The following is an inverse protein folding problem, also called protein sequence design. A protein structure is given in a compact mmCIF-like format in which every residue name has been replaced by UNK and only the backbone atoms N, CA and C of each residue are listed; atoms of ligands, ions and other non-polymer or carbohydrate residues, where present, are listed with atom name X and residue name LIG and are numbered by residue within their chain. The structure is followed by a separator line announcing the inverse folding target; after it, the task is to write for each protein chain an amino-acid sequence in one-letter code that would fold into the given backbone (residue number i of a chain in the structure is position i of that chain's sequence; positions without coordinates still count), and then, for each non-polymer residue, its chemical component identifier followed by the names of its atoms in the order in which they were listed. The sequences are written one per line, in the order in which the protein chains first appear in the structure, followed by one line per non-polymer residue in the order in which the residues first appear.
data_IF_652645207932
#
_entry.id   IF_652645207932
#
_cell.length_a   1.000
_cell.length_b   1.000
_cell.length_c   1.000
_cell.angle_alpha   90.00
_cell.angle_beta   90.00
_cell.angle_gamma   90.00
#
_symmetry.space_group_name_H-M   'P 1'
#
loop_
_entity.id
_entity.type
_entity.pdbx_description
1 polymer ?
#
# COMPACT_ATOMS: atom_id res chain seq x y z
N UNK A 1 -5.25 -15.94 18.60
CA UNK A 1 -6.08 -15.50 17.40
C UNK A 1 -4.85 -15.26 16.83
N UNK A 2 -5.17 -16.58 15.15
CA UNK A 2 -4.45 -16.37 14.02
C UNK A 2 -4.64 -15.90 13.00
N UNK A 3 -3.73 -14.17 12.65
CA UNK A 3 -4.18 -13.33 11.93
C UNK A 3 -5.10 -12.31 12.19
N UNK A 4 -5.43 -11.74 13.31
CA UNK A 4 -5.91 -10.35 13.81
C UNK A 4 -5.36 -9.40 13.22
N UNK A 5 -5.43 -8.23 12.50
CA UNK A 5 -5.46 -7.06 12.24
C UNK A 5 -5.75 -6.22 13.34
N UNK A 6 -4.83 -5.88 14.50
CA UNK A 6 -5.27 -5.07 15.31
C UNK A 6 -4.68 -3.66 15.31
N UNK A 7 -3.96 -3.13 14.20
CA UNK A 7 -3.82 -1.69 13.78
C UNK A 7 -4.87 -0.62 13.60
N UNK A 8 -4.73 0.61 13.45
CA UNK A 8 -5.62 1.57 12.55
C UNK A 8 -5.68 1.36 11.71
N UNK A 9 -6.85 1.77 11.09
CA UNK A 9 -7.00 1.54 9.18
C UNK A 9 -7.54 3.19 8.94
N UNK A 10 -6.91 3.37 8.00
CA UNK A 10 -7.19 5.04 7.57
C UNK A 10 -8.72 4.79 6.94
N UNK A 11 -9.69 6.01 7.25
CA UNK A 11 -11.10 5.72 6.67
C UNK A 11 -11.22 5.82 5.42
N UNK A 12 -11.84 5.33 4.79
CA UNK A 12 -12.21 5.36 3.38
C UNK A 12 -13.77 4.99 3.11
N UNK A 13 -14.38 5.20 1.88
CA UNK A 13 -15.84 5.49 1.80
C UNK A 13 -15.81 4.13 1.14
N UNK A 14 -16.69 3.29 1.14
CA UNK A 14 -16.91 2.32 0.05
C UNK A 14 -18.31 2.72 -0.98
N UNK A 15 -17.58 3.46 -1.84
CA UNK A 15 -18.92 3.87 -3.06
C UNK A 15 -20.00 3.01 -3.93
N UNK A 16 -19.35 1.90 -4.02
CA UNK A 16 -19.74 1.01 -4.27
C UNK A 16 -19.36 -0.23 -4.16
N UNK A 17 -20.00 -1.55 -4.00
CA UNK A 17 -19.86 -2.62 -4.21
C UNK A 17 -20.27 -3.37 -5.44
N UNK A 18 -19.47 -4.06 -6.05
CA UNK A 18 -19.71 -4.57 -7.32
C UNK A 18 -19.17 -6.41 -7.35
N UNK A 19 -19.45 -7.18 -8.18
CA UNK A 19 -19.34 -8.50 -8.51
C UNK A 19 -17.59 -8.55 -8.60
N UNK A 20 -17.19 -8.85 -7.19
CA UNK A 20 -16.20 -9.21 -7.08
C UNK A 20 -14.85 -8.08 -6.58
N UNK A 21 -15.38 -7.02 -6.41
CA UNK A 21 -14.07 -5.69 -6.18
C UNK A 21 -15.09 -4.62 -5.62
N UNK A 22 -14.49 -3.95 -5.04
CA UNK A 22 -15.22 -2.71 -4.34
C UNK A 22 -14.48 -1.72 -5.35
N UNK A 23 -15.24 -0.38 -5.13
CA UNK A 23 -15.18 1.27 -5.22
C UNK A 23 -14.61 1.71 -4.26
N UNK A 24 -13.62 2.60 -3.79
CA UNK A 24 -13.33 3.05 -2.40
C UNK A 24 -12.93 4.13 -2.78
N UNK A 25 -13.20 5.36 -2.07
CA UNK A 25 -12.88 6.69 -1.76
C UNK A 25 -11.67 7.19 -0.78
N UNK A 26 -10.46 7.55 -1.09
CA UNK A 26 -9.42 7.53 -0.01
C UNK A 26 -9.12 8.86 0.01
N UNK A 27 -9.05 9.27 1.01
CA UNK A 27 -9.15 10.96 1.75
C UNK A 27 -7.23 11.14 1.48
N UNK A 28 -7.24 12.50 2.11
CA UNK A 28 -5.89 12.87 2.58
C UNK A 28 -4.98 11.83 3.50
N UNK A 29 -3.48 11.88 2.98
CA UNK A 29 -3.20 10.78 4.14
C UNK A 29 -1.79 10.96 3.88
N UNK A 30 -1.17 10.80 5.09
CA UNK A 30 0.65 10.91 5.42
C UNK A 30 1.37 10.00 5.15
N UNK A 31 2.35 9.16 4.54
CA UNK A 31 2.74 8.44 3.81
C UNK A 31 4.14 8.52 4.69
N UNK A 32 4.38 7.44 5.24
CA UNK A 32 6.20 7.35 5.51
C UNK A 32 6.36 6.33 4.53
N UNK A 33 7.28 6.63 3.62
CA UNK A 33 7.73 6.27 2.61
C UNK A 33 9.64 5.49 2.28
N UNK A 34 9.64 3.98 2.24
CA UNK A 34 10.81 3.69 1.78
C UNK A 34 11.09 3.49 0.43
N UNK A 35 12.17 3.47 -0.15
CA UNK A 35 12.63 2.86 -1.54
C UNK A 35 13.69 1.86 -1.09
N UNK A 36 13.66 1.17 -2.73
CA UNK A 36 14.82 0.33 -2.79
C UNK A 36 14.76 -0.25 -3.92
N UNK A 37 15.79 -0.85 -5.14
CA UNK A 37 15.63 -1.79 -5.93
C UNK A 37 16.20 -3.21 -6.19
N UNK A 38 15.57 -3.58 -7.08
CA UNK A 38 15.84 -5.51 -7.09
C UNK A 38 16.05 -5.48 -8.87
N UNK A 39 16.63 -6.45 -9.33
CA UNK A 39 16.69 -6.81 -10.52
C UNK A 39 15.11 -7.32 -10.81
N UNK A 40 14.94 -7.23 -12.01
CA UNK A 40 13.58 -6.94 -12.82
C UNK A 40 12.59 -7.94 -12.66
N UNK A 41 13.01 -9.56 -12.15
CA UNK A 41 12.80 -10.81 -12.74
C UNK A 41 12.30 -11.25 -11.21
N UNK A 42 12.76 -10.25 -9.91
CA UNK A 42 12.94 -10.25 -8.71
C UNK A 42 11.38 -10.93 -8.16
N UNK A 43 10.80 -11.36 -7.69
CA UNK A 43 9.87 -12.05 -7.13
C UNK A 43 9.34 -11.05 -6.09
N UNK A 44 7.86 -10.69 -6.33
CA UNK A 44 7.14 -9.66 -5.55
C UNK A 44 7.54 -9.87 -3.96
N UNK A 45 7.00 -10.79 -3.58
CA UNK A 45 7.41 -11.29 -2.22
C UNK A 45 8.55 -11.14 -1.45
N UNK A 46 9.77 -11.33 -1.98
CA UNK A 46 11.10 -11.51 -1.74
C UNK A 46 11.19 -9.88 -1.80
N UNK A 47 12.33 -9.79 -0.70
CA UNK A 47 13.25 -8.63 -0.20
C UNK A 47 12.26 -7.48 0.41
N UNK A 48 11.13 -7.77 0.67
CA UNK A 48 10.14 -6.89 1.12
C UNK A 48 10.84 -6.25 3.11
N UNK A 49 11.41 -6.78 3.32
CA UNK A 49 11.98 -6.63 5.17
C UNK A 49 13.09 -5.75 4.49
N UNK A 50 13.46 -5.03 3.16
CA UNK A 50 14.44 -4.21 2.94
C UNK A 50 13.85 -2.78 2.76
N UNK A 51 12.57 -2.55 2.83
CA UNK A 51 11.64 -1.87 2.53
C UNK A 51 11.23 -1.50 4.15
N UNK A 52 10.73 -2.83 4.78
CA UNK A 52 9.63 -2.48 5.87
C UNK A 52 10.88 -2.05 7.05
N UNK A 53 11.87 -2.66 6.93
CA UNK A 53 12.40 -2.41 8.85
C UNK A 53 12.76 -1.39 8.48
N UNK A 54 13.66 -0.41 7.68
CA UNK A 54 13.61 1.49 7.38
C UNK A 54 12.27 1.70 8.33
N UNK A 55 11.22 1.72 7.80
CA UNK A 55 10.00 2.54 8.32
C UNK A 55 9.70 1.88 9.78
N UNK A 56 9.86 0.46 9.92
CA UNK A 56 9.66 -0.11 11.51
C UNK A 56 10.16 0.83 12.52
N UNK A 57 12.03 0.47 12.28
CA UNK A 57 12.80 1.80 13.00
C UNK A 57 12.12 2.94 13.58
N UNK A 58 11.38 3.68 12.61
CA UNK A 58 11.29 5.22 12.26
C UNK A 58 10.05 5.29 13.32
N UNK A 59 9.46 4.07 13.32
CA UNK A 59 8.02 4.18 14.26
C UNK A 59 8.07 3.54 15.65
N UNK A 60 9.23 3.19 15.21
CA UNK A 60 9.89 2.55 16.62
C UNK A 60 10.53 3.38 17.79
N UNK A 61 10.85 4.71 17.35
CA UNK A 61 11.48 5.91 17.86
C UNK A 61 12.79 6.34 17.15
N UNK A 62 13.22 5.93 16.00
CA UNK A 62 14.09 6.34 15.13
C UNK A 62 13.82 7.50 14.57
N UNK A 63 13.54 8.47 15.26
CA UNK A 63 13.26 10.05 14.40
C UNK A 63 13.63 10.88 15.57
N UNK A 64 13.57 11.94 15.08
CA UNK A 64 14.30 13.02 15.69
C UNK A 64 13.59 13.15 17.11
N UNK A 65 12.30 13.02 17.55
CA UNK A 65 11.88 13.29 18.51
C UNK A 65 11.48 11.95 19.37
N UNK A 66 12.17 10.88 19.38
CA UNK A 66 12.06 9.44 19.46
C UNK A 66 10.86 9.08 20.31
N UNK A 67 9.98 9.51 18.87
CA UNK A 67 8.72 9.64 19.73
C UNK A 67 7.90 7.66 18.86
N UNK A 68 7.55 6.63 19.85
CA UNK A 68 6.93 5.85 19.29
C UNK A 68 5.63 6.26 18.53
N UNK A 69 5.41 5.46 17.59
CA UNK A 69 4.07 5.52 16.10
C UNK A 69 3.98 4.43 16.09
N UNK A 70 2.44 4.11 16.20
CA UNK A 70 1.40 3.22 16.58
C UNK A 70 1.36 2.50 14.82
N UNK A 71 1.76 1.17 14.70
CA UNK A 71 1.77 0.93 13.34
C UNK A 71 0.35 0.60 13.09
N UNK A 72 0.16 1.10 11.59
CA UNK A 72 -1.10 1.08 11.16
C UNK A 72 -1.33 -0.25 9.97
N UNK A 73 -2.81 -0.23 9.56
CA UNK A 73 -2.57 -1.19 8.13
C UNK A 73 -3.76 -0.72 7.22
N UNK A 74 -3.45 -0.89 6.07
CA UNK A 74 -2.26 -1.66 5.37
C UNK A 74 -1.00 -0.89 5.40
N UNK A 75 0.21 -2.09 4.70
CA UNK A 75 0.75 -1.26 4.28
C UNK A 75 1.14 -1.50 2.88
N UNK A 76 1.50 -0.15 2.43
CA UNK A 76 1.66 0.37 0.73
C UNK A 76 2.55 -0.14 0.26
N UNK A 77 2.51 -1.13 -0.97
CA UNK A 77 3.48 -0.93 -1.95
C UNK A 77 3.36 -0.77 -3.24
N UNK A 78 4.57 -0.29 -4.14
CA UNK A 78 4.18 0.23 -5.73
C UNK A 78 5.62 -0.42 -6.14
N UNK A 79 5.21 -0.72 -7.42
CA UNK A 79 6.65 -1.08 -8.12
C UNK A 79 6.27 -0.02 -9.34
N UNK A 80 7.90 0.16 -9.62
CA UNK A 80 8.28 1.29 -11.00
C UNK A 80 9.28 0.43 -11.71
N UNK A 81 9.09 -0.25 -13.00
CA UNK A 81 10.04 -0.29 -13.85
C UNK A 81 11.15 0.45 -14.16
N UNK A 82 12.42 0.32 -13.98
CA UNK A 82 13.25 1.32 -14.38
C UNK A 82 14.39 0.12 -15.65
N UNK A 83 15.44 0.85 -16.05
CA UNK A 83 16.30 0.08 -17.20
C UNK A 83 17.38 -1.18 -16.23
N UNK A 84 16.90 -2.11 -16.54
CA UNK A 84 17.50 -2.87 -15.56
C UNK A 84 17.14 -3.38 -14.44
N UNK A 85 16.00 -2.84 -13.75
CA UNK A 85 16.02 -3.02 -12.37
C UNK A 85 14.27 -2.88 -11.84
N UNK A 86 13.90 -3.02 -11.11
CA UNK A 86 12.62 -2.36 -10.14
C UNK A 86 12.57 -1.88 -9.17
N UNK A 87 12.12 -0.59 -8.78
CA UNK A 87 12.66 0.66 -7.45
C UNK A 87 10.80 -0.26 -7.50
N UNK A 88 11.16 -0.50 -5.93
CA UNK A 88 9.83 -0.85 -5.22
C UNK A 88 9.71 0.45 -4.44
N UNK A 89 8.66 0.57 -3.38
CA UNK A 89 8.03 1.64 -2.43
C UNK A 89 7.37 1.26 -1.51
N UNK A 90 7.57 1.02 -0.32
CA UNK A 90 6.77 0.77 0.63
C UNK A 90 6.58 1.69 1.04
N UNK A 91 5.32 2.08 2.17
CA UNK A 91 4.45 3.34 2.41
C UNK A 91 4.11 3.00 3.75
N UNK A 92 4.35 3.01 4.81
CA UNK A 92 3.27 3.11 6.08
C UNK A 92 2.28 4.15 6.40
N UNK A 93 1.44 4.06 6.72
CA UNK A 93 0.21 5.17 7.04
C UNK A 93 0.22 5.92 8.39
N UNK A 94 0.75 7.25 7.93
CA UNK A 94 0.33 7.74 9.06
C UNK A 94 -0.72 7.98 9.95
N UNK A 95 -0.81 7.84 11.52
CA UNK A 95 -2.43 7.69 11.94
C UNK A 95 -2.76 9.23 11.52
N UNK A 96 -4.31 8.39 11.32
CA UNK A 96 -4.69 9.76 10.40
C UNK A 96 -5.68 11.25 11.99
N UNK A 97 -6.06 9.96 12.78
CA UNK A 97 -6.08 10.63 14.26
C UNK A 97 -5.24 11.23 15.14
N UNK A 98 -4.44 11.12 14.31
CA UNK A 98 -2.82 11.44 15.69
C UNK A 98 -2.23 12.90 15.06
N UNK A 99 -2.50 12.74 13.52
CA UNK A 99 -0.98 13.88 12.44
C UNK A 99 -2.66 14.73 11.71
N UNK A 100 -2.40 15.61 11.51
CA UNK A 100 -3.21 16.24 10.35
C UNK A 100 -2.71 17.20 9.61
N UNK A 101 -1.26 17.44 9.65
CA UNK A 101 -0.23 18.56 8.94
C UNK A 101 1.21 17.54 8.87
N UNK A 102 1.89 17.94 8.06
CA UNK A 102 3.54 17.07 7.92
C UNK A 102 4.20 17.56 8.90
N UNK A 103 4.17 19.07 9.36
CA UNK A 103 5.05 19.57 10.32
C UNK A 103 4.82 18.85 11.81
N UNK A 104 3.59 18.13 11.91
CA UNK A 104 3.70 17.51 13.35
C UNK A 104 4.01 16.15 13.57
N UNK A 105 4.18 15.51 12.34
CA UNK A 105 5.35 14.31 12.33
C UNK A 105 6.45 14.37 12.66
N UNK A 106 7.00 13.19 13.09
CA UNK A 106 8.63 13.44 13.66
C UNK A 106 9.32 13.33 12.13
N UNK A 107 10.50 13.67 12.47
CA UNK A 107 11.36 13.84 11.37
C UNK A 107 12.35 12.45 11.37
N UNK A 108 12.01 11.75 9.90
CA UNK A 108 13.00 10.66 9.64
C UNK A 108 14.95 10.86 10.33
N UNK A 109 15.63 10.33 11.37
CA UNK A 109 16.73 10.14 10.72
C UNK A 109 16.90 9.77 10.22
N UNK A 110 16.66 8.70 9.47
CA UNK A 110 17.10 7.61 8.03
C UNK A 110 16.79 8.70 7.02
N UNK A 111 17.88 8.84 5.94
CA UNK A 111 17.79 9.31 4.86
C UNK A 111 16.93 8.75 3.81
N UNK A 112 16.82 7.05 4.02
CA UNK A 112 16.17 6.99 2.77
C UNK A 112 14.62 6.64 3.28
N UNK A 113 13.91 7.53 4.28
CA UNK A 113 12.93 7.76 4.53
C UNK A 113 12.40 8.82 3.91
N UNK A 114 11.09 9.00 3.62
CA UNK A 114 10.59 10.15 2.94
C UNK A 114 9.54 10.36 3.81
N UNK A 115 8.54 11.43 4.07
CA UNK A 115 7.10 11.82 4.69
C UNK A 115 6.89 12.28 3.32
N UNK A 116 5.64 11.91 3.30
CA UNK A 116 4.46 12.77 1.57
C UNK A 116 3.62 12.79 2.47
N UNK A 117 2.98 13.99 1.50
CA UNK A 117 1.40 13.94 1.94
C UNK A 117 0.88 13.63 0.11
N UNK A 118 -0.52 12.80 0.42
CA UNK A 118 -1.63 12.78 -0.87
C UNK A 118 -2.43 13.14 -0.75
N UNK A 119 -2.50 14.35 -0.97
CA UNK A 119 -4.19 15.29 -1.01
C UNK A 119 -4.40 15.51 -1.23
N UNK A 120 -4.71 14.54 -2.61
CA UNK A 120 -5.77 14.59 -3.51
C UNK A 120 -6.66 13.10 -2.97
N UNK A 121 -8.07 13.82 -3.08
CA UNK A 121 -9.37 12.13 -3.01
C UNK A 121 -8.68 10.97 -3.70
N UNK A 122 -8.85 9.83 -3.82
CA UNK A 122 -8.32 9.42 -4.95
C UNK A 122 -9.56 8.12 -4.89
N UNK A 123 -10.47 7.83 -5.71
CA UNK A 123 -11.31 6.64 -5.86
C UNK A 123 -10.50 5.71 -6.74
N UNK A 124 -10.72 4.77 -5.92
CA UNK A 124 -9.80 2.97 -6.13
C UNK A 124 -10.73 2.39 -6.85
N UNK A 125 -10.74 0.89 -7.76
CA UNK A 125 -11.50 -0.38 -7.46
C UNK A 125 -10.12 -0.95 -6.55
N UNK A 126 -10.85 -1.78 -5.97
CA UNK A 126 -10.01 -2.97 -4.72
C UNK A 126 -10.59 -3.97 -4.79
N UNK A 127 -9.45 -5.13 -5.27
CA UNK A 127 -9.90 -6.56 -5.16
C UNK A 127 -8.98 -6.98 -3.66
N UNK A 128 -9.73 -7.85 -2.82
CA UNK A 128 -9.29 -8.85 -2.01
C UNK A 128 -9.29 -10.36 -2.37
N UNK A 129 -7.93 -10.69 -1.66
CA UNK A 129 -7.51 -12.06 -1.94
C UNK A 129 -6.57 -12.72 -0.71
N UNK A 130 -6.35 -13.86 -0.55
CA UNK A 130 -5.55 -14.15 0.72
C UNK A 130 -4.08 -14.80 -0.11
N UNK A 131 -3.52 -15.52 0.74
CA UNK A 131 -1.85 -15.91 0.33
C UNK A 131 -0.94 -14.67 0.60
N UNK A 132 0.50 -15.43 -0.36
CA UNK A 132 1.42 -14.25 -0.64
C UNK A 132 1.19 -13.39 -1.69
N UNK A 133 1.68 -12.47 -1.43
CA UNK A 133 1.57 -11.47 -2.67
C UNK A 133 2.86 -11.80 -3.77
N UNK A 134 2.86 -13.20 -4.22
CA UNK A 134 4.31 -13.54 -5.44
C UNK A 134 3.43 -12.64 -6.94
N UNK A 135 4.40 -12.66 -7.40
CA UNK A 135 4.29 -11.93 -9.07
C UNK A 135 3.28 -12.54 -9.85
N UNK A 136 3.41 -13.91 -10.08
CA UNK A 136 2.14 -14.49 -10.58
C UNK A 136 1.19 -14.33 -9.85
N UNK A 137 0.81 -13.91 -8.83
CA UNK A 137 -1.10 -14.30 -8.26
C UNK A 137 -1.07 -12.65 -8.26
N UNK A 138 -0.07 -11.73 -8.06
CA UNK A 138 -0.56 -10.21 -8.29
C UNK A 138 -0.54 -10.15 -10.01
N UNK A 139 -0.30 -10.71 -11.00
CA UNK A 139 -0.27 -10.26 -12.26
C UNK A 139 -1.86 -11.00 -12.36
N UNK A 140 -2.18 -12.38 -11.80
CA UNK A 140 -3.54 -12.56 -12.03
C UNK A 140 -4.51 -12.08 -11.53
N UNK A 141 -4.52 -11.68 -9.90
CA UNK A 141 -5.62 -10.87 -9.85
C UNK A 141 -5.69 -9.07 -10.03
N UNK A 142 -5.01 -8.53 -10.27
CA UNK A 142 -4.46 -7.52 -11.13
C UNK A 142 -5.56 -7.62 -12.44
N UNK A 143 -5.16 -8.64 -13.00
CA UNK A 143 -6.14 -8.79 -14.57
C UNK A 143 -7.43 -9.33 -14.16
N UNK A 144 -7.75 -10.29 -13.21
CA UNK A 144 -9.13 -10.08 -13.05
C UNK A 144 -9.93 -9.21 -12.24
N UNK A 145 -9.17 -7.84 -11.59
CA UNK A 145 -9.77 -7.05 -11.22
C UNK A 145 -10.11 -5.70 -12.40
N UNK A 146 -8.70 -5.89 -13.78
CA UNK A 146 -9.36 -5.01 -15.11
C UNK A 146 -10.61 -5.45 -15.87
N UNK A 147 -10.86 -6.87 -15.66
CA UNK A 147 -11.79 -7.44 -16.56
C UNK A 147 -13.03 -7.78 -15.63
N UNK A 148 -13.06 -7.00 -14.45
CA UNK A 148 -14.44 -6.84 -13.67
C UNK A 148 -14.90 -5.54 -14.02
N UNK A 149 -13.95 -4.68 -14.15
CA UNK A 149 -14.24 -3.15 -13.81
C UNK A 149 -14.51 -3.00 -15.29
N UNK A 150 -13.63 -3.55 -16.02
CA UNK A 150 -13.97 -3.32 -17.68
C UNK A 150 -15.81 -3.54 -18.32
N UNK A 151 -15.89 -5.35 -17.44
CA UNK A 151 -17.70 -5.69 -17.71
C UNK A 151 -18.30 -4.84 -17.01
N UNK A 152 -18.08 -3.60 -16.11
CA UNK A 152 -18.84 -2.66 -15.06
C UNK A 152 -18.87 -1.32 -15.78
N UNK A 153 -18.43 -1.06 -17.06
CA UNK A 153 -18.07 -0.01 -18.08
C UNK A 153 -16.94 1.17 -17.21
N UNK A 154 -16.18 0.76 -16.01
CA UNK A 154 -15.22 2.00 -14.99
C UNK A 154 -13.92 0.97 -16.05
N UNK A 155 -13.33 2.40 -15.93
CA UNK A 155 -11.76 2.45 -16.28
C UNK A 155 -10.70 2.84 -15.57
N UNK A 156 -9.68 1.89 -15.31
CA UNK A 156 -9.29 2.01 -14.38
C UNK A 156 -7.61 2.49 -14.86
N UNK A 157 -6.88 3.03 -14.24
CA UNK A 157 -5.59 3.95 -14.87
C UNK A 157 -4.75 2.52 -15.35
N UNK A 158 -4.00 2.72 -16.56
CA UNK A 158 -3.05 1.94 -17.14
C UNK A 158 -2.34 1.79 -17.19
N UNK A 159 -1.53 2.95 -16.42
CA UNK A 159 0.00 3.05 -15.62
C UNK A 159 0.08 2.28 -14.67
N UNK A 160 0.77 1.09 -15.00
CA UNK A 160 1.62 0.10 -13.99
C UNK A 160 2.26 0.79 -12.80
N UNK A 161 2.37 1.91 -13.18
CA UNK A 161 3.05 2.31 -11.61
C UNK A 161 1.75 2.62 -10.43
N UNK A 162 0.90 3.08 -10.43
CA UNK A 162 -0.65 3.49 -10.11
C UNK A 162 -1.10 2.43 -9.42
N UNK A 163 -0.39 0.68 -9.74
CA UNK A 163 -1.47 -0.23 -9.15
C UNK A 163 -0.36 -0.06 -7.82
N UNK A 164 -1.52 0.04 -6.73
CA UNK A 164 -0.80 -0.74 -5.38
C UNK A 164 -1.31 -1.37 -4.68
N UNK A 165 -0.25 -2.25 -3.94
CA UNK A 165 -0.57 -3.39 -3.33
C UNK A 165 -0.24 -3.34 -2.09
N UNK A 166 -1.94 -3.97 -1.45
CA UNK A 166 -2.16 -3.65 0.10
C UNK A 166 -1.75 -4.75 0.90
N UNK A 167 -1.14 -4.97 1.57
CA UNK A 167 -0.95 -5.94 2.82
C UNK A 167 -1.39 -5.31 4.69
N UNK A 168 -1.85 -5.99 4.87
CA UNK A 168 -2.55 -5.91 5.90
C UNK A 168 -2.34 -7.07 7.34
N UNK A 169 -1.66 -8.22 6.98
CA UNK A 169 -0.86 -8.59 7.85
C UNK A 169 0.66 -8.26 8.15
N UNK A 170 0.91 -8.97 9.32
CA UNK A 170 2.12 -9.08 9.60
C UNK A 170 2.82 -10.15 9.30
N UNK A 171 4.49 -10.11 8.64
CA UNK A 171 4.86 -11.37 7.93
C UNK A 171 4.70 -12.52 8.13
N UNK A 172 4.80 -12.62 10.19
CA UNK A 172 4.32 -14.14 10.55
C UNK A 172 3.12 -14.85 10.39
N UNK A 173 2.16 -14.44 9.48
CA UNK A 173 0.89 -14.44 9.52
C UNK A 173 0.95 -15.68 8.84
N UNK A 174 0.31 -16.62 9.02
CA UNK A 174 0.15 -18.20 7.18
C UNK A 174 -1.00 -17.43 6.81
N UNK A 175 -0.27 -18.11 5.63
CA UNK A 175 -0.71 -17.16 4.14
C UNK A 175 -2.00 -17.23 3.94
N UNK A 176 -2.57 -18.24 4.31
CA UNK A 176 -4.00 -18.45 4.03
C UNK A 176 -4.79 -17.66 4.78
N UNK A 177 -4.56 -17.04 5.60
CA UNK A 177 -5.24 -16.07 6.26
C UNK A 177 -4.76 -14.32 6.56
N UNK A 178 -3.70 -14.36 5.49
CA UNK A 178 -3.78 -13.40 4.79
C UNK A 178 -4.49 -12.27 4.21
N UNK A 179 -4.84 -11.33 4.63
CA UNK A 179 -5.63 -10.63 4.07
C UNK A 179 -4.74 -9.39 3.23
N UNK A 180 -4.98 -9.24 1.79
CA UNK A 180 -3.97 -8.29 0.55
C UNK A 180 -5.40 -7.97 -0.20
N UNK A 181 -4.79 -6.77 -0.89
CA UNK A 181 -5.77 -6.27 -1.82
C UNK A 181 -4.59 -5.43 -3.09
N UNK A 182 -4.88 -5.51 -4.18
CA UNK A 182 -4.73 -4.58 -5.30
C UNK A 182 -5.70 -3.35 -5.24
N UNK A 183 -5.44 -2.46 -5.19
CA UNK A 183 -5.68 -1.30 -5.61
C UNK A 183 -5.90 -0.25 -6.70
N UNK A 184 -6.36 0.07 -7.97
CA UNK A 184 -6.06 0.43 -8.95
C UNK A 184 -6.81 1.90 -9.10
N UNK A 185 -6.23 2.94 -9.72
CA UNK A 185 -6.95 4.51 -9.13
C UNK A 185 -8.25 4.14 -10.25
N UNK A 186 -9.13 4.44 -9.96
CA UNK A 186 -10.59 5.03 -11.33
C UNK A 186 -10.15 6.03 -12.46
N UNK A 187 -9.68 6.45 -13.54
CA UNK A 187 -9.68 7.46 -14.40
C UNK A 187 -11.44 8.19 -13.96
N UNK A 188 -11.67 9.01 -13.77
CA UNK A 188 -12.65 9.95 -13.83
C UNK A 188 -12.82 10.75 -15.41
N UNK A 189 -13.76 10.46 -16.04
CA UNK A 189 -14.01 10.91 -17.21
C UNK A 189 -14.40 12.89 -17.07
N UNK A 190 -13.38 13.19 -17.40
CA UNK A 190 -13.21 14.47 -17.21
C UNK A 190 -14.88 15.00 -18.44
#
# INVERSE_FOLDING_TARGET
MFGGISSEMPPYDVIAKKDGYEIRRYYKQYLAQSHYEVPTKTDFSSNTGTGFFPLFKFISGNNDTQTKISMTAPVIMQETECDGSTKRTMSFIMSPTKFNSLDQLPKPNDKNIQIVEQDNSCDMACITFNMSMTTERNTAKEKELREAAHRDGIQLSSNKNDVCYFGYNPPYTIPHFRRNEICIPIISQQ
#
